data_IF_830063844916
#
_entry.id   IF_830063844916
#
_cell.length_a   1.000
_cell.length_b   1.000
_cell.length_c   1.000
_cell.angle_alpha   90.00
_cell.angle_beta   90.00
_cell.angle_gamma   90.00
#
_symmetry.space_group_name_H-M   'P 1'
#
loop_
_entity.id
_entity.type
_entity.pdbx_description
1 polymer ?
#
# COMPACT_ATOMS: atom_id res chain seq x y z
N UNK A 1 20.12 29.45 37.31
CA UNK A 1 19.48 29.90 35.76
C UNK A 1 20.32 29.20 34.47
N UNK A 2 21.25 29.39 34.52
CA UNK A 2 22.30 28.44 33.55
C UNK A 2 21.90 27.20 32.75
N UNK A 3 21.90 26.29 33.37
CA UNK A 3 21.34 25.03 33.20
C UNK A 3 19.96 25.24 32.75
N UNK A 4 19.03 25.71 32.80
CA UNK A 4 17.32 25.98 32.25
C UNK A 4 17.78 26.50 31.24
N UNK A 5 18.43 27.42 30.76
CA UNK A 5 19.05 28.08 29.50
C UNK A 5 19.17 26.90 28.59
N UNK A 6 20.56 25.85 29.20
CA UNK A 6 21.27 24.93 28.04
C UNK A 6 20.42 24.17 28.09
N UNK A 7 19.56 23.36 28.47
CA UNK A 7 18.53 22.60 28.25
C UNK A 7 17.28 23.38 27.37
N UNK A 8 16.98 24.73 27.29
CA UNK A 8 16.24 25.23 26.11
C UNK A 8 16.81 25.46 25.16
N UNK A 9 18.17 25.79 24.70
CA UNK A 9 18.76 25.59 23.75
C UNK A 9 19.31 24.38 23.17
N UNK A 10 19.24 23.22 24.14
CA UNK A 10 19.49 21.80 23.24
C UNK A 10 17.94 21.38 23.13
N UNK A 11 17.06 21.64 23.72
CA UNK A 11 15.58 21.75 23.21
C UNK A 11 15.10 22.11 21.84
N UNK A 12 15.37 23.26 21.17
CA UNK A 12 15.49 24.30 20.61
C UNK A 12 16.47 23.50 19.04
N UNK A 13 17.57 23.54 19.46
CA UNK A 13 18.29 22.53 18.22
C UNK A 13 18.07 21.50 18.12
N UNK A 14 17.63 20.39 18.95
CA UNK A 14 17.17 18.76 18.44
C UNK A 14 15.75 19.45 17.44
N UNK A 15 14.85 20.39 18.49
CA UNK A 15 13.56 20.63 17.31
C UNK A 15 13.82 21.16 15.45
N UNK A 16 14.71 21.89 15.83
CA UNK A 16 14.70 22.37 14.32
C UNK A 16 15.92 21.63 13.40
N UNK A 17 16.72 20.33 13.86
CA UNK A 17 17.05 19.09 13.26
C UNK A 17 16.18 18.63 13.04
N UNK A 18 15.36 17.91 13.96
CA UNK A 18 13.97 17.53 13.47
C UNK A 18 13.54 17.70 12.01
N UNK A 19 12.94 18.96 12.23
CA UNK A 19 12.05 19.50 10.92
C UNK A 19 12.87 19.33 9.83
N UNK A 20 14.48 19.67 9.86
CA UNK A 20 15.16 19.57 8.54
C UNK A 20 14.92 18.69 8.12
N UNK A 21 15.25 17.61 8.86
CA UNK A 21 15.11 15.79 8.60
C UNK A 21 13.62 15.35 7.59
N UNK A 22 12.86 16.05 8.55
CA UNK A 22 11.50 15.81 7.85
C UNK A 22 11.21 16.25 6.67
N UNK A 23 11.74 17.57 6.44
CA UNK A 23 11.60 18.28 5.24
C UNK A 23 12.67 17.55 3.78
N UNK A 24 13.65 17.12 4.30
CA UNK A 24 14.14 16.87 3.54
C UNK A 24 13.72 15.07 3.03
N UNK A 25 12.99 14.24 4.01
CA UNK A 25 12.39 13.26 3.20
C UNK A 25 11.36 13.18 2.77
N UNK A 26 10.64 14.80 2.43
CA UNK A 26 9.23 14.47 1.89
C UNK A 26 9.70 14.81 0.55
N UNK A 27 11.06 15.86 0.23
CA UNK A 27 11.26 16.18 -0.82
C UNK A 27 12.01 15.01 -1.67
N UNK A 28 12.72 13.76 -0.92
CA UNK A 28 13.31 12.79 -1.77
C UNK A 28 12.39 11.85 -2.03
N UNK A 29 11.08 11.79 -0.99
CA UNK A 29 9.46 11.09 -1.81
C UNK A 29 9.08 11.63 -2.79
N UNK A 30 9.20 12.95 -3.30
CA UNK A 30 8.40 13.70 -4.26
C UNK A 30 9.86 13.24 -5.46
N UNK A 31 10.98 13.49 -5.33
CA UNK A 31 12.09 12.79 -6.25
C UNK A 31 11.94 11.49 -6.62
N UNK A 32 11.63 10.77 -5.51
CA UNK A 32 11.16 9.10 -5.70
C UNK A 32 10.08 8.77 -6.80
N UNK A 33 8.64 9.50 -6.27
CA UNK A 33 7.54 9.29 -7.16
C UNK A 33 7.77 9.50 -8.48
N UNK A 34 8.67 10.82 -8.89
CA UNK A 34 8.76 11.56 -10.08
C UNK A 34 9.97 10.73 -11.07
N UNK A 35 10.97 9.77 -10.78
CA UNK A 35 11.46 8.91 -10.97
C UNK A 35 10.95 7.60 -11.13
N UNK A 36 9.65 7.49 -10.68
CA UNK A 36 8.42 6.41 -10.35
C UNK A 36 7.96 6.43 -11.89
N UNK A 37 7.39 7.71 -11.92
CA UNK A 37 6.30 8.37 -13.28
C UNK A 37 7.40 8.20 -14.15
N UNK A 38 8.68 9.09 -14.12
CA UNK A 38 9.74 8.89 -15.02
C UNK A 38 10.11 7.56 -16.53
N UNK A 39 9.59 6.15 -15.03
CA UNK A 39 9.44 4.98 -15.77
C UNK A 39 8.58 4.33 -15.99
N UNK A 40 7.43 5.44 -15.93
CA UNK A 40 5.99 4.48 -16.77
C UNK A 40 5.23 4.09 -15.77
N UNK A 41 5.28 4.10 -14.17
CA UNK A 41 4.69 3.25 -13.11
C UNK A 41 3.18 3.93 -13.29
N UNK A 42 2.21 2.61 -13.64
CA UNK A 42 1.05 3.18 -13.29
C UNK A 42 0.55 4.03 -12.03
N UNK A 43 -0.61 5.30 -12.65
CA UNK A 43 -0.51 6.26 -11.15
C UNK A 43 -1.60 5.57 -10.13
N UNK A 44 -2.27 4.01 -10.01
CA UNK A 44 -2.75 3.74 -8.91
C UNK A 44 -1.26 3.25 -8.01
N UNK A 45 -0.73 2.96 -8.91
CA UNK A 45 0.80 2.33 -8.17
C UNK A 45 1.60 3.64 -7.43
N UNK A 46 1.71 4.52 -8.24
CA UNK A 46 1.97 6.14 -7.32
C UNK A 46 1.38 6.32 -6.32
N UNK A 47 0.05 6.33 -6.64
CA UNK A 47 -1.14 6.80 -5.70
C UNK A 47 -1.01 5.79 -4.24
N UNK A 48 -0.83 4.70 -4.56
CA UNK A 48 -0.36 3.46 -2.86
C UNK A 48 1.10 3.81 -2.64
N UNK A 49 2.29 4.34 -3.31
CA UNK A 49 3.78 4.30 -3.00
C UNK A 49 3.24 5.73 -2.32
N UNK A 50 2.82 6.80 -2.45
CA UNK A 50 2.55 8.17 -2.13
C UNK A 50 1.50 8.18 -0.46
N UNK A 51 0.96 7.44 -0.68
CA UNK A 51 -0.06 7.13 0.85
C UNK A 51 0.77 6.05 1.74
N UNK A 52 1.73 4.80 1.06
CA UNK A 52 2.25 3.95 2.47
C UNK A 52 3.68 4.52 3.09
N UNK A 53 4.22 5.33 1.90
CA UNK A 53 5.80 6.50 2.32
C UNK A 53 5.46 7.40 3.19
N UNK A 54 4.42 8.39 3.07
CA UNK A 54 3.82 9.71 3.96
C UNK A 54 3.19 8.81 4.73
N UNK A 55 2.54 7.53 5.28
CA UNK A 55 2.12 6.74 6.58
C UNK A 55 3.38 6.54 7.39
N UNK A 56 4.84 6.11 6.47
CA UNK A 56 6.21 5.90 7.33
C UNK A 56 6.95 6.82 7.87
N UNK A 57 6.96 7.92 6.75
CA UNK A 57 7.52 8.98 7.32
C UNK A 57 6.73 9.75 8.63
N UNK A 58 5.70 10.02 8.23
CA UNK A 58 4.45 10.58 9.38
C UNK A 58 5.16 9.73 10.58
N UNK A 59 4.96 8.66 10.71
CA UNK A 59 5.42 7.29 12.08
C UNK A 59 6.54 7.70 12.35
N UNK A 60 7.88 8.11 11.57
CA UNK A 60 9.02 8.34 12.32
C UNK A 60 9.10 9.88 12.37
N UNK A 61 8.33 10.84 12.22
CA UNK A 61 8.39 12.54 12.87
C UNK A 61 8.06 11.96 13.60
N UNK A 62 6.57 11.81 13.85
CA UNK A 62 5.41 11.68 15.74
C UNK A 62 7.04 11.19 16.13
N UNK A 63 7.14 9.79 16.46
CA UNK A 63 8.14 9.60 16.74
C UNK A 63 9.68 9.94 17.28
N UNK A 64 9.90 10.80 16.57
CA UNK A 64 11.37 11.67 16.29
C UNK A 64 12.76 10.69 15.72
N UNK A 65 12.19 9.34 15.00
CA UNK A 65 12.96 8.65 14.50
C UNK A 65 13.67 8.97 13.60
N UNK A 66 14.73 8.70 13.23
CA UNK A 66 15.49 8.86 11.88
C UNK A 66 15.27 7.84 11.22
N UNK A 67 15.13 7.81 9.61
CA UNK A 67 15.25 7.01 8.60
C UNK A 67 16.18 6.13 8.63
N UNK A 68 16.37 5.22 9.23
CA UNK A 68 17.28 4.20 8.98
C UNK A 68 16.68 2.73 9.53
N UNK A 69 17.94 1.52 9.32
CA UNK A 69 17.33 0.30 9.67
C UNK A 69 16.85 0.18 11.61
N UNK A 70 16.99 1.24 12.06
CA UNK A 70 16.33 0.83 13.37
C UNK A 70 14.86 1.57 13.41
N UNK A 71 14.59 2.63 12.74
CA UNK A 71 13.36 3.09 12.32
C UNK A 71 12.69 2.62 11.91
N UNK A 72 13.10 2.07 10.35
CA UNK A 72 12.20 0.88 9.95
C UNK A 72 11.90 0.02 10.75
N UNK A 73 12.61 -0.87 11.72
CA UNK A 73 12.50 -1.88 12.50
C UNK A 73 10.80 -1.67 13.89
N UNK A 74 11.17 -0.43 14.25
CA UNK A 74 10.33 0.19 14.88
C UNK A 74 8.84 0.44 14.09
N UNK A 75 9.12 0.75 12.67
CA UNK A 75 7.56 0.43 12.63
C UNK A 75 7.40 -0.61 11.71
N UNK A 76 7.67 -1.30 11.86
CA UNK A 76 7.37 -2.96 11.17
C UNK A 76 7.22 -3.38 12.70
N UNK A 77 7.63 -2.58 13.72
CA UNK A 77 6.84 -3.47 15.44
C UNK A 77 5.42 -2.63 15.73
N UNK A 78 5.30 -1.69 15.20
CA UNK A 78 4.39 -0.42 15.38
C UNK A 78 3.19 -1.10 14.71
N UNK A 79 3.62 -1.47 13.47
CA UNK A 79 1.94 -2.45 12.54
C UNK A 79 1.84 -4.09 12.77
N UNK A 80 2.70 -4.17 13.56
CA UNK A 80 2.45 -5.19 14.18
C UNK A 80 1.58 -5.28 15.29
N UNK A 81 1.91 -4.50 16.01
CA UNK A 81 1.18 -4.75 17.34
C UNK A 81 -0.26 -3.80 17.06
N UNK A 82 -0.31 -3.10 16.26
CA UNK A 82 -1.76 -2.59 15.79
C UNK A 82 -2.40 -3.57 15.61
N UNK A 83 -2.21 -4.84 15.35
CA UNK A 83 -2.81 -5.62 14.71
C UNK A 83 -3.24 -6.27 13.20
N UNK A 84 -2.23 -5.69 12.97
CA UNK A 84 -2.58 -6.01 11.07
C UNK A 84 -1.57 -7.03 11.12
N UNK A 85 -2.60 -8.00 9.79
CA UNK A 85 -2.31 -9.42 9.81
C UNK A 85 -0.97 -9.24 8.81
N UNK A 86 0.29 -10.25 8.85
CA UNK A 86 1.59 -10.55 8.33
C UNK A 86 1.55 -9.64 6.93
N UNK A 87 0.53 -9.84 6.34
CA UNK A 87 0.02 -9.56 4.66
C UNK A 87 0.13 -8.17 4.29
N UNK A 88 -1.21 -7.35 5.47
CA UNK A 88 -0.88 -5.94 5.30
C UNK A 88 0.11 -5.60 5.76
N UNK A 89 0.71 -6.09 6.96
CA UNK A 89 2.13 -5.81 7.25
C UNK A 89 3.92 -5.72 6.23
N UNK A 90 3.00 -6.95 5.35
CA UNK A 90 4.09 -6.77 4.68
C UNK A 90 3.99 -5.81 2.84
N UNK A 91 2.66 -5.94 2.67
CA UNK A 91 2.13 -4.76 2.23
C UNK A 91 3.14 -3.09 2.09
N UNK A 92 2.95 -2.96 3.39
CA UNK A 92 3.62 -1.74 3.79
C UNK A 92 4.93 -1.60 3.69
N UNK A 93 5.68 -2.55 4.16
CA UNK A 93 7.09 -3.24 4.49
C UNK A 93 7.44 -3.07 2.62
N UNK A 94 6.72 -3.86 0.93
CA UNK A 94 7.38 -3.49 -0.04
C UNK A 94 7.47 -1.97 -0.49
N UNK A 95 6.25 -0.89 -0.09
CA UNK A 95 6.18 0.12 -1.01
C UNK A 95 7.54 1.03 -0.02
N UNK A 96 7.98 0.72 1.07
CA UNK A 96 8.84 1.78 2.28
C UNK A 96 10.13 0.93 1.69
N UNK A 97 10.22 -0.54 1.27
CA UNK A 97 11.44 -0.82 1.16
C UNK A 97 11.58 -0.43 -0.18
N UNK A 98 10.55 -0.45 -1.44
CA UNK A 98 11.33 0.08 -2.79
C UNK A 98 12.13 1.73 -2.91
N UNK A 99 11.06 2.53 -1.80
CA UNK A 99 11.63 4.13 -1.49
C UNK A 99 12.95 4.46 -0.53
N UNK A 100 13.00 3.01 0.25
CA UNK A 100 14.56 2.89 0.71
C UNK A 100 15.92 2.63 -0.16
N UNK A 101 15.58 1.19 -0.39
CA UNK A 101 16.48 0.99 -1.67
C UNK A 101 16.78 2.34 -2.21
N UNK A 102 15.50 3.22 -3.17
CA UNK A 102 15.94 4.04 -3.94
C UNK A 102 16.71 5.42 -3.44
N UNK A 103 16.41 5.25 -1.72
CA UNK A 103 17.19 6.25 -1.10
C UNK A 103 18.60 5.74 -1.16
N UNK A 104 19.25 4.70 -0.84
CA UNK A 104 20.33 4.10 -0.66
C UNK A 104 21.05 4.16 -1.91
N UNK A 105 20.52 4.19 -2.78
CA UNK A 105 21.05 4.80 -4.29
C UNK A 105 21.85 5.97 -4.37
N UNK A 106 20.70 6.77 -3.95
CA UNK A 106 21.41 8.63 -4.09
C UNK A 106 22.30 8.68 -3.42
N UNK A 107 22.53 7.81 -2.34
CA UNK A 107 23.39 7.90 -1.23
C UNK A 107 22.62 8.72 -0.09
N UNK A 108 21.59 8.69 -0.20
CA UNK A 108 21.36 9.62 1.09
C UNK A 108 20.89 8.74 2.85
N UNK A 109 20.56 7.47 2.12
CA UNK A 109 20.84 6.51 3.81
C UNK A 109 21.77 5.48 3.26
N UNK A 110 22.33 5.02 5.15
CA UNK A 110 23.56 4.06 5.07
C UNK A 110 22.33 2.52 4.26
N UNK A 111 23.73 2.05 3.25
CA UNK A 111 22.66 0.49 2.64
C UNK A 111 22.30 -0.28 4.13
N UNK A 112 21.06 -1.27 4.16
CA UNK A 112 20.94 -2.20 4.86
C UNK A 112 19.57 -2.80 4.16
N UNK A 113 19.77 -3.99 5.09
CA UNK A 113 18.78 -5.59 4.49
C UNK A 113 17.41 -5.46 5.24
N UNK A 114 16.43 -5.00 4.21
CA UNK A 114 14.95 -5.01 4.58
C UNK A 114 14.03 -6.19 4.23
N UNK A 115 14.24 -6.68 5.55
CA UNK A 115 13.21 -8.25 5.32
C UNK A 115 11.79 -8.50 5.85
N UNK A 116 11.14 -9.10 4.86
CA UNK A 116 9.93 -9.15 5.03
C UNK A 116 9.38 -10.17 6.61
N UNK A 117 7.95 -10.01 6.98
CA UNK A 117 7.47 -10.71 8.31
C UNK A 117 6.80 -12.00 7.56
N UNK A 118 7.37 -12.86 8.44
CA UNK A 118 6.62 -14.54 8.36
C UNK A 118 5.15 -14.63 8.36
N UNK A 119 4.81 -14.58 6.92
CA UNK A 119 3.39 -14.49 6.57
C UNK A 119 2.74 -16.10 6.75
N UNK A 120 1.84 -16.96 7.53
CA UNK A 120 1.03 -17.55 7.33
C UNK A 120 0.53 -17.82 6.17
N UNK A 121 0.40 -18.47 5.12
CA UNK A 121 -0.78 -18.67 4.39
C UNK A 121 -1.92 -18.84 4.23
N UNK A 122 -2.50 -17.55 4.23
CA UNK A 122 -4.11 -17.78 4.63
C UNK A 122 -4.48 -18.43 3.32
N UNK A 123 -4.80 -19.63 3.06
CA UNK A 123 -5.83 -20.37 2.18
C UNK A 123 -6.95 -19.58 2.15
N UNK A 124 -7.04 -18.70 0.71
CA UNK A 124 -8.98 -18.06 1.06
C UNK A 124 -9.80 -19.18 0.77
N UNK A 125 -10.96 -19.02 1.53
CA UNK A 125 -12.26 -20.02 1.39
C UNK A 125 -12.42 -20.04 0.25
N UNK A 126 -12.27 -21.10 -0.77
CA UNK A 126 -13.23 -21.17 -2.20
C UNK A 126 -14.52 -21.93 -1.67
N UNK A 127 -15.20 -21.93 -2.94
CA UNK A 127 -16.36 -22.21 -3.60
C UNK A 127 -16.50 -23.61 -3.55
N UNK A 128 -17.46 -24.50 -2.80
CA UNK A 128 -17.08 -25.50 -2.97
C UNK A 128 -17.81 -25.89 -4.18
N UNK A 129 -17.96 -27.32 -4.98
CA UNK A 129 -18.85 -27.43 -5.78
C UNK A 129 -19.96 -27.58 -5.30
N UNK A 130 -21.25 -27.73 -4.59
CA UNK A 130 -22.19 -27.04 -3.85
C UNK A 130 -22.41 -25.48 -4.35
N UNK A 131 -21.78 -24.95 -3.59
CA UNK A 131 -21.71 -23.84 -3.60
C UNK A 131 -22.09 -22.93 -4.89
N UNK A 132 -21.12 -23.42 -6.22
CA UNK A 132 -20.45 -22.98 -7.14
C UNK A 132 -22.03 -23.71 -7.86
N UNK A 133 -22.46 -24.74 -7.52
CA UNK A 133 -23.54 -25.09 -8.47
C UNK A 133 -24.82 -24.16 -8.12
N UNK A 134 -25.36 -24.26 -6.98
CA UNK A 134 -26.22 -23.19 -6.67
C UNK A 134 -26.00 -21.68 -6.71
N UNK A 135 -25.02 -21.19 -7.09
CA UNK A 135 -24.65 -20.04 -7.57
C UNK A 135 -24.81 -19.45 -9.21
N UNK A 136 -24.68 -20.90 -9.66
CA UNK A 136 -25.11 -20.83 -11.25
C UNK A 136 -26.38 -21.36 -11.76
N UNK A 137 -27.28 -21.82 -10.81
CA UNK A 137 -28.38 -22.15 -11.10
C UNK A 137 -29.64 -20.82 -12.16
N UNK A 138 -30.03 -21.39 -13.13
CA UNK A 138 -30.55 -20.04 -13.76
C UNK A 138 -31.90 -19.45 -13.20
N UNK A 139 -31.82 -18.17 -12.59
CA UNK A 139 -33.22 -17.64 -12.37
C UNK A 139 -34.37 -18.36 -12.92
N UNK A 140 -35.88 -17.69 -12.25
CA UNK A 140 -36.98 -18.24 -12.78
C UNK A 140 -36.93 -17.05 -13.92
N UNK A 141 -38.13 -16.99 -14.08
CA UNK A 141 -38.60 -15.92 -15.55
C UNK A 141 -38.82 -14.90 -14.57
N UNK A 142 -39.81 -14.93 -13.36
CA UNK A 142 -40.36 -14.05 -12.62
C UNK A 142 -39.52 -13.28 -12.22
N UNK A 143 -37.93 -13.86 -12.17
CA UNK A 143 -37.24 -12.91 -11.20
C UNK A 143 -36.85 -11.52 -11.84
N UNK A 144 -36.70 -10.71 -10.33
CA UNK A 144 -35.73 -9.53 -10.74
C UNK A 144 -35.11 -9.59 -11.91
N UNK A 145 -34.41 -8.39 -12.54
CA UNK A 145 -34.20 -7.92 -13.28
C UNK A 145 -32.27 -7.71 -12.94
N UNK A 146 -32.29 -7.62 -11.59
CA UNK A 146 -31.30 -7.52 -10.49
C UNK A 146 -30.16 -8.97 -10.41
N UNK A 147 -31.67 -10.32 -10.36
CA UNK A 147 -31.23 -11.72 -10.27
C UNK A 147 -30.82 -12.52 -11.01
N UNK A 148 -31.33 -11.54 -12.60
CA UNK A 148 -30.51 -12.40 -14.37
C UNK A 148 -29.22 -11.72 -14.25
N UNK A 149 -29.56 -10.28 -13.79
CA UNK A 149 -28.47 -9.29 -14.26
C UNK A 149 -26.78 -9.91 -13.86
N UNK A 150 -26.89 -10.10 -12.23
CA UNK A 150 -25.83 -11.34 -11.16
C UNK A 150 -26.15 -12.77 -11.48
N UNK A 151 -26.45 -13.13 -12.74
CA UNK A 151 -26.50 -14.72 -12.99
C UNK A 151 -25.57 -14.55 -13.89
N UNK A 152 -26.05 -13.64 -15.15
CA UNK A 152 -25.15 -13.56 -16.01
C UNK A 152 -23.72 -13.03 -16.10
N UNK A 153 -23.66 -12.16 -15.22
CA UNK A 153 -22.27 -11.61 -14.60
C UNK A 153 -21.25 -12.59 -14.02
N UNK A 154 -22.03 -13.95 -13.31
CA UNK A 154 -21.20 -14.60 -12.69
C UNK A 154 -20.96 -15.62 -13.80
N UNK A 155 -22.03 -16.28 -14.24
CA UNK A 155 -21.56 -16.98 -15.79
C UNK A 155 -20.42 -16.06 -16.72
N UNK A 156 -20.47 -15.26 -16.89
CA UNK A 156 -19.74 -14.77 -17.86
C UNK A 156 -18.18 -15.04 -17.20
N UNK A 157 -18.13 -14.50 -16.29
CA UNK A 157 -16.71 -14.34 -14.79
C UNK A 157 -16.01 -15.64 -14.99
N UNK A 158 -17.02 -16.55 -14.73
CA UNK A 158 -16.74 -17.91 -14.79
C UNK A 158 -16.57 -18.46 -15.87
N UNK A 159 -17.15 -18.11 -17.03
CA UNK A 159 -16.37 -18.91 -18.54
C UNK A 159 -15.19 -17.68 -18.92
N UNK A 160 -15.07 -16.83 -18.78
CA UNK A 160 -13.89 -15.85 -19.69
C UNK A 160 -12.42 -15.90 -18.34
N UNK A 161 -13.23 -16.00 -17.12
CA UNK A 161 -11.97 -15.64 -15.96
C UNK A 161 -11.58 -14.17 -16.10
N UNK A 162 -12.65 -13.28 -16.44
CA UNK A 162 -12.48 -11.66 -16.83
C UNK A 162 -12.04 -11.11 -15.27
N UNK A 163 -11.07 -10.21 -15.19
CA UNK A 163 -11.44 -9.51 -13.98
C UNK A 163 -12.58 -8.42 -13.70
N UNK A 164 -12.62 -8.26 -12.43
CA UNK A 164 -14.11 -7.43 -11.93
C UNK A 164 -13.57 -6.04 -12.90
N UNK A 165 -12.49 -5.50 -12.64
CA UNK A 165 -12.44 -4.39 -13.30
C UNK A 165 -12.52 -4.45 -14.90
N UNK A 166 -12.31 -5.27 -15.54
CA UNK A 166 -12.72 -5.78 -17.18
C UNK A 166 -14.17 -5.98 -17.39
N UNK A 167 -14.75 -6.24 -16.50
CA UNK A 167 -15.99 -6.97 -16.48
C UNK A 167 -16.98 -5.48 -16.50
N UNK A 168 -16.54 -4.71 -15.44
CA UNK A 168 -16.94 -2.91 -15.45
C UNK A 168 -16.76 -1.87 -16.88
N UNK A 169 -15.95 -2.48 -17.18
CA UNK A 169 -15.63 -1.73 -18.32
C UNK A 169 -16.20 -2.09 -19.83
N UNK A 170 -16.30 -3.21 -19.80
CA UNK A 170 -17.18 -3.80 -20.79
C UNK A 170 -17.98 -3.29 -21.55
N UNK A 171 -17.88 -2.74 -22.88
CA UNK A 171 -19.26 -2.48 -23.61
C UNK A 171 -19.39 -3.21 -24.75
N UNK A 172 -20.51 -2.81 -24.82
CA UNK A 172 -21.29 -3.48 -26.42
C UNK A 172 -21.49 -2.56 -27.45
N UNK A 173 -20.53 -2.92 -28.41
CA UNK A 173 -21.41 -1.82 -29.58
C UNK A 173 -21.84 -2.67 -30.50
N UNK A 174 -23.49 -2.58 -30.57
CA UNK A 174 -24.30 -2.59 -31.93
C UNK A 174 -23.76 -1.74 -33.19
N UNK A 175 -23.37 -2.56 -34.24
CA UNK A 175 -22.73 -1.91 -35.42
C UNK A 175 -24.21 -2.38 -36.40
N UNK A 176 -24.95 -1.32 -36.45
CA UNK A 176 -26.09 -1.16 -37.63
C UNK A 176 -25.71 -1.74 -38.29
N UNK A 177 -25.94 -2.50 -39.05
CA UNK A 177 -26.06 -3.07 -40.53
C UNK A 177 -27.12 -2.14 -41.42
#
# INVERSE_FOLDING_TARGET
>A
MIFSKILEVRGTEKMKKIQKNAARFDNLKQDFLDDKKYSGTAEATLNGYRYDITRFLKFLSDEQLAVNEAGFKRYVIHLTDSGMTANSVNHYIRSVKVFLYWCMEQDEIAPFKIKMVKAQETIKDVYTQEELCALIQPPKREDSFVVWHSWAIINFILGTAAREATVCEMQIHFTVL
#
